data_IF_361306894280
#
_entry.id   IF_361306894280
#
_cell.length_a   1.000
_cell.length_b   1.000
_cell.length_c   1.000
_cell.angle_alpha   90.00
_cell.angle_beta   90.00
_cell.angle_gamma   90.00
#
_symmetry.space_group_name_H-M   'P 1'
#
loop_
_entity.id
_entity.type
_entity.pdbx_description
1 polymer ?
#
# COMPACT_ATOMS: atom_id res chain seq x y z
N UNK A 1 -1.63 2.05 -19.11
CA UNK A 1 -0.18 2.03 -18.56
C UNK A 1 0.01 0.30 -18.22
N UNK A 2 1.12 0.25 -18.72
CA UNK A 2 1.56 -0.73 -18.58
C UNK A 2 1.74 -1.59 -16.78
N UNK A 3 0.59 -2.01 -16.19
CA UNK A 3 0.94 -2.95 -14.63
C UNK A 3 2.04 -2.94 -14.46
N UNK A 4 2.90 -2.82 -13.65
CA UNK A 4 4.06 -3.40 -13.14
C UNK A 4 3.97 -3.97 -11.35
N UNK A 5 4.39 -5.58 -11.31
CA UNK A 5 4.32 -6.15 -10.17
C UNK A 5 5.53 -6.02 -9.71
N UNK A 6 4.78 -5.28 -8.25
CA UNK A 6 6.13 -4.93 -7.47
C UNK A 6 5.96 -5.70 -6.12
N UNK A 7 5.10 -6.55 -6.30
CA UNK A 7 4.95 -7.30 -4.68
C UNK A 7 6.28 -8.21 -4.81
N UNK A 8 7.11 -8.76 -5.61
CA UNK A 8 8.39 -9.80 -5.42
C UNK A 8 9.72 -8.62 -4.83
N UNK A 9 9.43 -7.62 -4.94
CA UNK A 9 10.44 -6.50 -4.61
C UNK A 9 9.96 -6.35 -3.08
N UNK A 10 8.91 -5.95 -2.53
CA UNK A 10 8.83 -5.31 -1.45
C UNK A 10 8.86 -5.89 -0.37
N UNK A 11 9.26 -7.01 -0.86
CA UNK A 11 9.33 -8.01 0.39
C UNK A 11 11.05 -7.88 0.75
N UNK A 12 11.87 -7.16 -0.25
CA UNK A 12 13.22 -6.98 0.09
C UNK A 12 13.42 -5.71 0.83
N UNK A 13 12.32 -4.84 1.35
CA UNK A 13 12.22 -3.78 2.36
C UNK A 13 12.96 -4.45 3.87
N UNK A 14 14.15 -3.46 4.68
CA UNK A 14 14.27 -4.11 5.51
C UNK A 14 13.98 -3.24 6.53
N UNK A 15 13.67 -1.61 6.00
CA UNK A 15 13.73 -0.68 7.31
C UNK A 15 11.95 -0.79 7.49
N UNK A 16 11.58 0.00 8.66
CA UNK A 16 9.87 -0.17 9.57
C UNK A 16 9.50 1.06 7.81
N UNK A 17 8.77 0.83 7.68
CA UNK A 17 7.98 0.86 6.63
C UNK A 17 6.48 1.44 7.21
N UNK A 18 5.56 2.73 6.85
CA UNK A 18 4.81 3.30 7.14
C UNK A 18 3.66 3.20 6.13
N UNK A 19 2.82 2.48 5.85
CA UNK A 19 2.17 2.73 4.58
C UNK A 19 0.63 3.70 5.47
N UNK A 20 -0.04 4.63 4.43
CA UNK A 20 -1.03 5.48 4.70
C UNK A 20 -1.91 5.29 3.40
N UNK A 21 -2.95 5.25 3.46
CA UNK A 21 -4.08 4.82 1.98
C UNK A 21 -5.48 5.35 2.48
N UNK A 22 -6.29 6.27 1.50
CA UNK A 22 -7.34 6.69 1.55
C UNK A 22 -8.39 5.69 1.49
N UNK A 23 -9.72 5.45 2.30
CA UNK A 23 -10.62 4.54 1.99
C UNK A 23 -11.11 4.78 0.33
N UNK A 24 -11.41 5.92 0.19
CA UNK A 24 -12.30 6.03 -0.93
C UNK A 24 -11.56 6.70 -2.32
N UNK A 25 -10.15 6.01 -2.26
CA UNK A 25 -9.30 6.60 -3.18
C UNK A 25 -9.69 5.47 -4.58
N UNK A 26 -10.09 6.53 -5.79
CA UNK A 26 -10.59 5.95 -6.90
C UNK A 26 -9.82 6.12 -8.13
N UNK A 27 -8.43 6.28 -7.84
CA UNK A 27 -7.29 6.49 -8.69
C UNK A 27 -6.68 5.08 -8.68
N UNK A 28 -6.26 4.21 -7.10
CA UNK A 28 -5.40 3.48 -6.84
C UNK A 28 -6.38 3.02 -5.42
N UNK A 29 -7.21 1.65 -5.98
CA UNK A 29 -7.86 1.22 -4.66
C UNK A 29 -7.23 0.87 -3.16
N UNK A 30 -7.93 0.33 -2.57
CA UNK A 30 -6.70 0.47 -1.13
C UNK A 30 -6.67 -0.55 -0.68
N UNK A 31 -6.95 -1.82 -1.57
CA UNK A 31 -6.19 -3.40 -2.10
C UNK A 31 -5.38 -3.48 -2.50
N UNK A 32 -4.67 -2.72 -3.27
CA UNK A 32 -3.06 -2.48 -3.66
C UNK A 32 -2.60 -2.28 -1.78
N UNK A 33 -3.09 -1.53 -1.31
CA UNK A 33 -2.10 -0.92 -0.02
C UNK A 33 -1.99 -1.88 1.05
N UNK A 34 -3.25 -2.82 0.87
CA UNK A 34 -3.73 -3.92 1.66
C UNK A 34 -2.39 -5.21 1.50
N UNK A 35 -2.76 -4.74 0.00
CA UNK A 35 -1.96 -6.24 -0.72
C UNK A 35 -0.08 -5.95 -0.20
N UNK A 36 0.14 -4.84 0.02
CA UNK A 36 1.30 -4.63 0.13
C UNK A 36 2.24 -4.71 1.22
N UNK A 37 0.91 -4.48 2.55
CA UNK A 37 0.96 -4.77 4.03
C UNK A 37 1.16 -6.10 4.29
N UNK A 38 0.51 -6.90 3.23
CA UNK A 38 0.49 -8.29 3.58
C UNK A 38 2.41 -8.72 3.24
N UNK A 39 2.95 -8.06 2.62
CA UNK A 39 3.73 -8.52 1.75
C UNK A 39 5.61 -7.61 2.48
N UNK A 40 5.46 -6.75 3.02
CA UNK A 40 6.57 -5.93 3.63
C UNK A 40 6.60 -6.49 5.26
N UNK A 41 7.92 -7.09 5.67
CA UNK A 41 8.11 -7.72 6.83
C UNK A 41 7.68 -6.78 8.11
N UNK A 42 8.27 -5.39 8.24
CA UNK A 42 7.80 -4.67 9.18
C UNK A 42 6.91 -3.77 8.79
N UNK A 43 6.14 -3.67 8.77
CA UNK A 43 5.41 -2.07 7.93
C UNK A 43 4.22 -1.89 9.43
N UNK A 44 3.55 -0.63 9.14
CA UNK A 44 2.54 -0.18 9.89
C UNK A 44 1.89 -0.01 8.99
N UNK A 45 0.18 -0.22 8.77
CA UNK A 45 -0.57 0.24 7.87
C UNK A 45 -1.65 0.96 8.07
N UNK A 46 -2.02 2.37 7.89
CA UNK A 46 -3.01 3.29 8.29
C UNK A 46 -4.00 3.37 7.08
N UNK A 47 -5.38 2.82 7.55
CA UNK A 47 -6.65 3.63 6.40
C UNK A 47 -6.82 4.71 6.92
N UNK A 48 -7.04 6.15 5.85
CA UNK A 48 -7.69 6.87 6.30
C UNK A 48 -9.13 7.07 5.57
N UNK A 49 -9.87 6.63 6.80
CA UNK A 49 -11.58 7.09 6.25
C UNK A 49 -11.86 8.13 5.78
N UNK A 50 -12.72 7.81 4.80
CA UNK A 50 -13.55 9.06 3.81
C UNK A 50 -12.50 10.19 3.18
N UNK A 51 -11.53 9.66 2.89
CA UNK A 51 -10.30 10.07 1.93
C UNK A 51 -10.44 9.52 0.97
N UNK A 52 -10.05 10.37 -0.23
CA UNK A 52 -9.75 9.66 -1.32
C UNK A 52 -7.85 10.16 -1.88
N UNK A 53 -8.20 10.01 -3.34
CA UNK A 53 -6.28 9.98 -3.95
C UNK A 53 -5.70 11.01 -3.07
N UNK A 54 -6.00 12.85 -2.25
CA UNK A 54 -5.54 13.75 -2.34
C UNK A 54 -6.12 14.30 -0.90
#
# INVERSE_FOLDING_TARGET
>A
IKETNILPMSKTIKVPTLLIHGEDDTVVPIKESELLACEIPDNKFISIPQAGHT
#
